data_IF_238305873183
#
_entry.id   IF_238305873183
#
_cell.length_a   1.000
_cell.length_b   1.000
_cell.length_c   1.000
_cell.angle_alpha   90.00
_cell.angle_beta   90.00
_cell.angle_gamma   90.00
#
_symmetry.space_group_name_H-M   'P 1'
#
loop_
_entity.id
_entity.type
_entity.pdbx_description
1 polymer ?
#
# COMPACT_ATOMS: atom_id res chain seq x y z
N UNK A 1 15.68 -19.79 5.85
CA UNK A 1 15.57 -19.73 4.81
C UNK A 1 14.82 -18.04 4.62
N UNK A 2 15.83 -16.89 4.73
CA UNK A 2 15.30 -15.54 5.32
C UNK A 2 15.57 -15.30 3.57
N UNK A 3 14.16 -15.24 2.92
CA UNK A 3 13.60 -14.53 1.71
C UNK A 3 14.00 -12.54 2.39
N UNK A 4 14.83 -12.23 1.71
CA UNK A 4 15.09 -10.64 1.65
C UNK A 4 13.71 -9.49 1.55
N UNK A 5 13.11 -9.26 2.61
CA UNK A 5 11.97 -8.54 2.41
C UNK A 5 12.15 -7.24 1.46
N UNK A 6 11.62 -7.74 0.24
CA UNK A 6 11.74 -7.44 -1.44
C UNK A 6 11.00 -5.81 -0.79
N UNK A 7 12.18 -4.75 -0.47
CA UNK A 7 11.61 -2.79 -0.39
C UNK A 7 10.80 -2.71 -1.37
N UNK A 8 10.60 -3.32 -2.59
CA UNK A 8 9.65 -3.09 -3.84
C UNK A 8 8.60 -3.77 -3.96
N UNK A 9 8.24 -4.78 -3.19
CA UNK A 9 6.57 -5.27 -3.16
C UNK A 9 5.34 -4.48 -3.50
N UNK A 10 4.80 -5.28 -4.49
CA UNK A 10 3.30 -4.63 -4.45
C UNK A 10 2.25 -5.48 -4.08
N UNK A 11 1.56 -4.99 -2.76
CA UNK A 11 0.61 -5.50 -1.81
C UNK A 11 -0.86 -5.74 -2.83
N UNK A 12 -1.04 -6.87 -3.01
CA UNK A 12 -2.39 -6.82 -3.55
C UNK A 12 -3.33 -6.49 -2.54
N UNK A 13 -4.87 -5.96 -3.24
CA UNK A 13 -5.87 -5.28 -2.31
C UNK A 13 -6.31 -6.16 -1.30
N UNK A 14 -6.19 -7.66 -1.49
CA UNK A 14 -6.41 -8.61 -0.31
C UNK A 14 -5.14 -8.91 0.65
N UNK A 15 -3.83 -8.43 0.51
CA UNK A 15 -2.81 -8.83 1.13
C UNK A 15 -2.78 -7.18 2.27
N UNK A 16 -3.15 -6.11 1.48
CA UNK A 16 -3.28 -4.60 2.09
C UNK A 16 -4.71 -5.26 3.18
N UNK A 17 -6.03 -5.38 3.04
CA UNK A 17 -6.74 -5.60 4.35
C UNK A 17 -6.33 -6.85 5.20
N UNK A 18 -5.40 -7.81 4.60
CA UNK A 18 -4.80 -8.72 5.52
C UNK A 18 -4.29 -8.21 6.26
N UNK A 19 -3.19 -7.24 6.25
CA UNK A 19 -2.61 -6.61 6.97
C UNK A 19 -2.62 -5.63 8.09
N UNK A 20 -4.05 -4.94 7.21
CA UNK A 20 -4.01 -3.76 8.17
C UNK A 20 -5.38 -4.04 9.08
N UNK A 21 -6.14 -5.12 8.89
CA UNK A 21 -7.61 -5.19 9.39
C UNK A 21 -7.53 -7.02 9.60
N UNK A 22 -6.73 -7.95 9.26
CA UNK A 22 -6.40 -9.31 9.89
C UNK A 22 -7.62 -10.00 8.83
N UNK A 23 -7.43 -11.54 8.85
CA UNK A 23 -7.96 -12.14 8.04
C UNK A 23 -9.52 -12.53 8.16
N UNK A 24 -10.12 -11.27 8.91
CA UNK A 24 -11.88 -11.49 9.20
C UNK A 24 -12.84 -10.47 8.68
N UNK A 25 -12.28 -10.18 6.79
CA UNK A 25 -12.99 -9.15 6.28
C UNK A 25 -13.28 -9.47 4.86
N UNK A 26 -13.94 -10.46 4.48
CA UNK A 26 -14.14 -11.33 3.28
C UNK A 26 -15.36 -10.04 2.04
N UNK A 27 -15.55 -8.76 2.85
CA UNK A 27 -16.20 -7.76 2.18
C UNK A 27 -16.00 -6.81 1.48
N UNK A 28 -14.55 -6.32 2.00
CA UNK A 28 -13.80 -5.41 1.53
C UNK A 28 -12.57 -4.82 0.59
N UNK A 29 -13.08 -5.61 -0.39
CA UNK A 29 -12.51 -5.28 -1.68
C UNK A 29 -12.26 -4.34 -2.61
N UNK A 30 -13.60 -3.75 -1.98
CA UNK A 30 -14.12 -2.58 -2.87
C UNK A 30 -13.97 -1.12 -1.60
N UNK A 31 -13.35 -1.42 -0.95
CA UNK A 31 -13.10 -0.09 0.48
C UNK A 31 -11.80 0.10 0.10
N UNK A 32 -11.01 -0.94 -0.20
CA UNK A 32 -9.32 -0.83 -0.11
C UNK A 32 -9.11 0.78 -0.58
N UNK A 33 -9.67 1.23 -1.92
CA UNK A 33 -9.45 2.26 -2.77
C UNK A 33 -9.70 3.52 -1.99
N UNK A 34 -10.83 3.56 -1.14
CA UNK A 34 -11.19 4.93 -0.13
C UNK A 34 -10.70 4.90 0.76
N UNK A 35 -9.68 3.44 1.55
CA UNK A 35 -9.20 3.84 2.79
C UNK A 35 -7.50 4.13 2.18
N UNK A 36 -7.17 3.65 0.93
CA UNK A 36 -5.73 4.55 0.07
C UNK A 36 -5.93 6.09 -0.19
N UNK A 37 -7.22 6.12 -0.46
CA UNK A 37 -7.30 8.01 -0.78
C UNK A 37 -7.34 8.41 0.94
N UNK A 38 -7.89 7.97 1.90
CA UNK A 38 -8.38 8.97 2.95
C UNK A 38 -6.94 8.82 3.35
N UNK A 39 -5.97 7.84 3.37
CA UNK A 39 -4.24 7.36 3.82
C UNK A 39 -3.61 8.69 3.36
N UNK A 40 -3.57 8.36 1.60
CA UNK A 40 -3.23 9.55 1.12
C UNK A 40 -3.34 10.68 1.20
N UNK A 41 -4.56 11.28 1.44
CA UNK A 41 -5.01 12.62 2.63
C UNK A 41 -4.16 12.87 3.46
N UNK A 42 -4.01 12.39 4.10
CA UNK A 42 -3.05 12.15 5.65
C UNK A 42 -1.90 12.57 5.71
N UNK A 43 -1.06 11.38 4.93
CA UNK A 43 -0.02 11.26 5.07
C UNK A 43 0.96 11.82 3.16
N UNK A 44 0.43 12.24 2.30
CA UNK A 44 0.60 13.06 1.65
C UNK A 44 0.27 14.36 1.02
N UNK A 45 1.39 15.42 0.98
CA UNK A 45 1.18 16.79 0.79
C UNK A 45 -0.01 16.77 -0.38
N UNK A 46 0.55 16.34 -1.13
CA UNK A 46 -0.73 16.09 -2.75
C UNK A 46 -1.05 14.74 -3.32
N UNK A 47 -2.40 14.53 -2.99
CA UNK A 47 -3.32 13.30 -3.10
C UNK A 47 -2.56 12.89 -5.07
N UNK A 48 -2.65 13.89 -5.79
CA UNK A 48 -1.89 13.84 -7.25
C UNK A 48 -0.52 13.71 -7.34
N UNK A 49 0.62 13.51 -6.73
CA UNK A 49 1.69 13.18 -6.49
C UNK A 49 1.92 12.12 -4.96
N UNK A 50 1.34 11.15 -5.27
CA UNK A 50 1.94 10.62 -4.36
C UNK A 50 3.47 9.90 -4.12
N UNK A 51 3.74 10.28 -2.93
CA UNK A 51 5.38 9.96 -2.55
C UNK A 51 5.77 9.05 -1.74
N UNK A 52 4.45 8.30 -1.10
CA UNK A 52 4.27 7.59 -0.41
C UNK A 52 3.60 5.84 -0.85
N UNK A 53 2.32 6.59 -1.43
CA UNK A 53 1.44 5.19 -1.88
C UNK A 53 1.90 4.98 -3.30
N UNK A 54 2.16 4.10 -4.03
CA UNK A 54 2.36 4.10 -5.66
C UNK A 54 1.34 2.90 -5.74
N UNK A 55 0.32 3.36 -6.87
CA UNK A 55 -0.33 2.41 -7.89
C UNK A 55 0.29 1.66 -8.56
N UNK A 56 0.27 0.37 -9.11
CA UNK A 56 0.54 -0.73 -9.22
C UNK A 56 -0.60 -1.61 -10.31
N UNK A 57 -0.64 -0.52 -11.66
CA UNK A 57 -1.95 -1.00 -12.58
C UNK A 57 -1.95 -2.77 -12.82
N UNK A 58 -2.88 -3.58 -12.03
CA UNK A 58 -2.71 -4.87 -12.72
C UNK A 58 -2.52 -5.99 -11.37
N UNK A 59 -1.92 -4.99 -10.21
CA UNK A 59 -1.06 -5.86 -9.00
C UNK A 59 -1.83 -5.02 -7.86
N UNK A 60 -2.05 -3.82 -7.57
CA UNK A 60 -2.53 -3.42 -6.52
C UNK A 60 -1.32 -1.74 -6.02
N UNK A 61 -1.00 -2.20 -4.57
CA UNK A 61 -0.54 -1.07 -4.49
C UNK A 61 1.01 -1.50 -3.40
N UNK A 62 1.70 -0.34 -3.85
CA UNK A 62 3.30 -0.22 -3.15
C UNK A 62 3.53 0.75 -2.30
N UNK A 63 3.65 0.87 -1.36
CA UNK A 63 4.68 1.99 -0.30
C UNK A 63 6.09 1.53 -0.48
N UNK A 64 6.15 3.09 -0.92
CA UNK A 64 7.44 3.75 -1.39
C UNK A 64 7.72 4.28 0.10
N UNK A 65 8.52 3.40 1.01
CA UNK A 65 9.25 4.20 2.29
C UNK A 65 10.11 5.30 1.99
N UNK A 66 10.17 6.70 2.95
CA UNK A 66 11.22 7.46 2.60
C UNK A 66 12.51 6.89 3.12
N UNK A 67 12.45 5.66 3.77
CA UNK A 67 13.73 5.15 4.62
C UNK A 67 14.79 4.22 3.72
N UNK A 68 14.33 3.89 2.69
CA UNK A 68 15.00 3.65 1.22
C UNK A 68 16.53 4.11 1.09
N UNK A 69 17.22 4.49 2.01
CA UNK A 69 18.65 4.56 1.29
C UNK A 69 18.97 5.45 0.04
N UNK A 70 19.08 6.46 0.11
CA UNK A 70 19.57 7.42 -1.25
C UNK A 70 20.99 7.37 -0.64
N UNK A 71 21.74 6.40 -0.21
CA UNK A 71 23.37 6.71 -0.54
C UNK A 71 24.32 6.32 -1.61
#
# INVERSE_FOLDING_TARGET
MVEPENPNHAFTRGELIEKALGYNYEGLDRTVDSHIKNLRKKIEGDPSQPEHIETVFGVGYRMRDESGEAG
#
